data_IF_703765286000
#
_entry.id   IF_703765286000
#
_cell.length_a   1.000
_cell.length_b   1.000
_cell.length_c   1.000
_cell.angle_alpha   90.00
_cell.angle_beta   90.00
_cell.angle_gamma   90.00
#
_symmetry.space_group_name_H-M   'P 1'
#
loop_
_entity.id
_entity.type
_entity.pdbx_description
1 polymer ?
#
# COMPACT_ATOMS: atom_id res chain seq x y z
N UNK A 1 -9.25 23.80 -19.38
CA UNK A 1 -9.63 22.94 -19.24
C UNK A 1 -10.61 22.89 -18.32
N UNK A 2 -11.64 22.29 -18.71
CA UNK A 2 -12.88 22.43 -18.15
C UNK A 2 -12.76 21.81 -16.78
N UNK A 3 -13.24 22.65 -16.18
CA UNK A 3 -13.35 21.69 -14.26
C UNK A 3 -14.61 21.25 -14.41
N UNK A 4 -14.62 19.56 -13.93
CA UNK A 4 -15.86 18.88 -13.85
C UNK A 4 -16.01 19.29 -12.60
N UNK A 5 -18.01 19.46 -12.58
CA UNK A 5 -18.54 19.18 -10.81
C UNK A 5 -18.30 18.26 -10.13
N UNK A 6 -18.60 17.84 -9.29
CA UNK A 6 -18.21 16.81 -8.34
C UNK A 6 -18.99 15.18 -9.26
N UNK A 7 -20.20 15.74 -9.36
CA UNK A 7 -21.00 15.10 -10.45
C UNK A 7 -20.53 14.72 -12.08
N UNK A 8 -20.07 15.49 -12.31
CA UNK A 8 -19.29 14.90 -13.52
C UNK A 8 -18.06 14.05 -13.53
N UNK A 9 -17.27 14.39 -12.04
CA UNK A 9 -16.12 13.50 -11.29
C UNK A 9 -16.59 11.88 -11.44
N UNK A 10 -17.64 12.04 -10.60
CA UNK A 10 -18.16 11.14 -10.27
C UNK A 10 -18.54 10.19 -11.23
N UNK A 11 -19.45 10.60 -12.78
CA UNK A 11 -20.02 10.02 -13.88
C UNK A 11 -18.96 9.45 -14.81
N UNK A 12 -17.86 10.24 -14.72
CA UNK A 12 -16.51 9.61 -15.29
C UNK A 12 -16.12 8.64 -14.64
N UNK A 13 -15.62 8.59 -13.29
CA UNK A 13 -15.10 6.84 -12.02
C UNK A 13 -15.97 5.89 -12.62
N UNK A 14 -17.48 6.29 -13.14
CA UNK A 14 -18.21 5.17 -12.96
C UNK A 14 -18.13 4.34 -14.58
N UNK A 15 -17.53 4.72 -15.69
CA UNK A 15 -16.89 4.27 -16.63
C UNK A 15 -16.27 2.83 -16.75
N UNK A 16 -17.21 1.80 -17.11
CA UNK A 16 -16.96 0.47 -16.76
C UNK A 16 -15.47 -0.16 -17.21
N UNK A 17 -15.42 0.30 -18.46
CA UNK A 17 -14.31 0.39 -19.60
C UNK A 17 -12.55 0.96 -18.79
N UNK A 18 -13.06 2.09 -18.17
CA UNK A 18 -12.16 2.50 -17.37
C UNK A 18 -11.58 1.61 -15.93
N UNK A 19 -12.58 0.88 -14.95
CA UNK A 19 -12.88 0.47 -14.19
C UNK A 19 -12.25 -0.98 -14.41
N UNK A 20 -12.57 -1.88 -15.35
CA UNK A 20 -12.14 -3.06 -16.05
C UNK A 20 -10.77 -2.85 -16.20
N UNK A 21 -10.07 -1.61 -17.03
CA UNK A 21 -8.56 -1.60 -17.18
C UNK A 21 -7.77 -1.46 -16.06
N UNK A 22 -8.68 -0.53 -15.28
CA UNK A 22 -7.95 -0.29 -13.65
C UNK A 22 -7.69 -1.44 -13.11
N UNK A 23 -8.39 -2.13 -12.95
CA UNK A 23 -8.60 -3.48 -12.18
C UNK A 23 -7.77 -4.90 -13.05
N UNK A 24 -7.58 -4.92 -14.46
CA UNK A 24 -6.44 -5.99 -15.38
C UNK A 24 -4.91 -5.33 -14.47
N UNK A 25 -5.26 -4.17 -14.96
CA UNK A 25 -3.26 -3.23 -15.03
C UNK A 25 -2.84 -4.28 -13.24
N UNK A 26 -3.77 -3.54 -12.38
CA UNK A 26 -3.69 -3.92 -10.50
C UNK A 26 -3.46 -5.47 -10.91
N UNK A 27 -4.11 -6.79 -11.49
CA UNK A 27 -4.36 -7.63 -11.04
C UNK A 27 -2.74 -8.38 -11.88
N UNK A 28 -1.95 -7.42 -13.14
CA UNK A 28 -0.78 -7.92 -13.70
C UNK A 28 0.08 -7.58 -12.96
N UNK A 29 0.02 -6.39 -12.41
CA UNK A 29 0.96 -6.07 -11.23
C UNK A 29 1.38 -6.83 -10.06
N UNK A 30 0.38 -7.06 -9.78
CA UNK A 30 0.27 -8.01 -8.74
C UNK A 30 0.70 -9.51 -8.84
N UNK A 31 1.00 -9.63 -9.66
CA UNK A 31 1.36 -10.94 -10.28
C UNK A 31 3.43 -11.14 -9.72
N UNK A 32 3.54 -12.03 -8.48
CA UNK A 32 4.71 -12.03 -8.13
C UNK A 32 6.13 -12.29 -9.12
N UNK A 33 6.09 -13.22 -10.05
CA UNK A 33 7.11 -12.57 -11.22
C UNK A 33 7.68 -11.41 -11.65
N UNK A 34 6.12 -10.84 -11.81
CA UNK A 34 6.47 -9.08 -12.67
C UNK A 34 6.63 -8.01 -11.01
N UNK A 35 6.65 -8.90 -9.76
CA UNK A 35 6.79 -7.43 -8.69
C UNK A 35 8.10 -8.10 -8.37
N UNK A 36 8.65 -9.11 -8.62
CA UNK A 36 9.98 -9.70 -8.36
C UNK A 36 11.15 -9.01 -9.27
N UNK A 37 10.52 -8.80 -10.62
CA UNK A 37 11.43 -7.90 -11.55
C UNK A 37 11.33 -6.38 -11.44
N UNK A 38 10.41 -5.87 -10.75
CA UNK A 38 9.91 -4.36 -10.41
C UNK A 38 11.24 -3.95 -9.03
N UNK A 39 10.34 -5.20 -8.02
CA UNK A 39 11.53 -5.05 -6.88
C UNK A 39 12.85 -5.10 -7.07
N UNK A 40 13.52 -5.61 -7.92
CA UNK A 40 14.85 -6.19 -8.12
C UNK A 40 15.77 -4.91 -8.52
N UNK A 41 14.87 -3.86 -9.17
CA UNK A 41 15.72 -2.82 -9.44
C UNK A 41 15.06 -1.64 -8.61
N UNK A 42 14.10 -1.65 -7.89
CA UNK A 42 13.53 -0.20 -7.08
C UNK A 42 14.33 -0.50 -5.82
N UNK A 43 14.19 -1.97 -5.02
CA UNK A 43 14.79 -2.51 -3.98
C UNK A 43 16.17 -2.32 -3.69
N UNK A 44 17.15 -1.33 -3.51
CA UNK A 44 18.54 -1.89 -3.32
C UNK A 44 18.95 -3.29 -2.41
N UNK A 45 18.23 -3.65 -1.52
CA UNK A 45 18.51 -4.91 -0.89
C UNK A 45 18.45 -6.22 -1.65
N UNK A 46 17.25 -6.16 -2.62
CA UNK A 46 17.11 -6.87 -4.02
C UNK A 46 18.13 -7.12 -5.06
N UNK A 47 18.76 -5.96 -5.02
CA UNK A 47 19.70 -6.08 -6.68
C UNK A 47 20.68 -7.46 -6.31
N UNK A 48 21.22 -7.76 -6.11
CA UNK A 48 22.13 -8.92 -5.92
C UNK A 48 21.43 -10.39 -5.62
N UNK A 49 19.86 -10.06 -5.59
CA UNK A 49 19.10 -11.52 -5.41
C UNK A 49 18.51 -12.13 -6.99
N UNK A 50 18.59 -13.53 -7.13
CA UNK A 50 17.90 -13.49 -8.54
C UNK A 50 16.44 -13.68 -8.13
N UNK A 51 15.71 -13.39 -9.69
CA UNK A 51 13.76 -13.50 -9.33
C UNK A 51 13.84 -14.60 -8.91
N UNK A 52 13.92 -15.55 -8.38
CA UNK A 52 13.28 -16.99 -7.41
C UNK A 52 13.26 -16.22 -6.23
N UNK A 53 14.97 -16.02 -5.52
CA UNK A 53 14.97 -15.50 -4.44
C UNK A 53 13.81 -14.28 -3.86
N UNK A 54 14.08 -13.43 -5.03
CA UNK A 54 12.90 -11.81 -4.63
C UNK A 54 11.45 -12.50 -4.14
N UNK A 55 10.98 -13.64 -5.63
CA UNK A 55 9.38 -13.90 -5.29
C UNK A 55 9.32 -15.12 -4.19
N UNK A 56 10.33 -15.34 -3.69
CA UNK A 56 10.35 -16.62 -2.27
C UNK A 56 9.84 -15.43 -1.07
N UNK A 57 10.48 -14.26 -1.07
CA UNK A 57 10.37 -13.02 -0.19
C UNK A 57 9.48 -11.92 -0.01
N UNK A 58 8.58 -12.78 -0.99
CA UNK A 58 7.04 -12.28 -1.00
C UNK A 58 6.38 -13.07 -0.17
N UNK A 59 6.36 -12.20 0.97
CA UNK A 59 5.23 -13.37 1.98
C UNK A 59 4.12 -12.50 2.19
N UNK A 60 2.58 -13.64 2.26
CA UNK A 60 1.47 -13.04 2.74
C UNK A 60 0.54 -13.25 1.39
N UNK A 61 -0.56 -12.47 1.48
CA UNK A 61 -1.27 -11.98 0.62
C UNK A 61 -1.15 -10.72 -0.10
N UNK A 62 -0.58 -10.50 -1.78
CA UNK A 62 -0.88 -9.34 -2.56
C UNK A 62 -1.78 -8.89 -2.42
N UNK A 63 -2.78 -7.90 -1.80
CA UNK A 63 -3.33 -7.05 -1.20
C UNK A 63 -4.50 -6.26 -2.50
N UNK A 64 -4.69 -6.56 -3.51
CA UNK A 64 -5.28 -5.22 -5.05
C UNK A 64 -6.28 -4.81 -4.05
N UNK A 65 -6.30 -3.32 -3.77
CA UNK A 65 -7.60 -2.24 -3.85
C UNK A 65 -8.29 -2.67 -3.07
N UNK A 66 -7.51 -2.88 -1.54
CA UNK A 66 -8.69 -3.74 -0.67
C UNK A 66 -8.25 -2.96 0.47
N UNK A 67 -6.84 -2.37 0.55
CA UNK A 67 -6.67 -1.61 1.66
C UNK A 67 -7.04 -0.51 1.47
N UNK A 68 -7.67 -0.05 2.39
CA UNK A 68 -8.11 1.85 3.23
C UNK A 68 -6.54 2.47 3.55
N UNK A 69 -6.37 3.54 2.97
CA UNK A 69 -5.38 4.30 2.95
C UNK A 69 -4.89 5.08 4.39
N UNK A 70 -6.47 5.50 4.99
CA UNK A 70 -6.89 5.82 6.37
C UNK A 70 -6.27 4.56 7.77
N UNK A 71 -5.55 5.27 8.37
CA UNK A 71 -5.22 4.38 9.17
C UNK A 71 -6.00 3.69 10.29
N UNK A 72 -6.93 4.48 10.94
CA UNK A 72 -8.15 4.00 11.64
C UNK A 72 -9.31 2.91 10.68
N UNK A 73 -8.93 2.84 9.70
CA UNK A 73 -9.83 2.05 8.88
C UNK A 73 -8.82 0.63 8.74
N UNK A 74 -7.66 0.35 8.02
CA UNK A 74 -6.46 -0.30 7.94
C UNK A 74 -6.37 -1.33 9.38
N UNK A 75 -6.80 -0.92 10.46
CA UNK A 75 -6.78 -1.34 12.05
C UNK A 75 -7.95 -1.97 12.29
N UNK A 76 -9.26 -1.98 11.53
CA UNK A 76 -10.80 -2.39 11.91
C UNK A 76 -10.68 -3.79 11.92
N UNK A 77 -9.94 -4.52 11.91
CA UNK A 77 -9.56 -6.18 11.61
C UNK A 77 -10.31 -6.99 12.77
N UNK A 78 -10.44 -6.32 13.97
CA UNK A 78 -10.94 -6.55 15.12
C UNK A 78 -11.80 -5.89 16.25
N UNK A 79 -12.50 -4.57 15.76
CA UNK A 79 -12.87 -4.11 16.73
C UNK A 79 -14.84 -3.11 15.53
N UNK A 80 -15.68 -3.92 16.39
CA UNK A 80 -17.12 -3.37 16.14
C UNK A 80 -17.01 -2.64 15.10
N UNK A 81 -17.79 -2.98 14.49
CA UNK A 81 -18.76 -1.69 13.35
C UNK A 81 -19.90 -1.69 13.63
N UNK A 82 -19.05 -0.52 14.74
CA UNK A 82 -20.56 0.52 15.29
C UNK A 82 -20.07 1.98 15.88
N UNK A 83 -19.27 2.99 15.36
CA UNK A 83 -18.52 3.87 16.17
C UNK A 83 -18.57 4.91 14.43
N UNK A 84 -19.38 4.65 13.12
CA UNK A 84 -19.35 5.06 12.41
C UNK A 84 -20.37 6.46 12.15
N UNK A 85 -20.08 7.37 13.17
CA UNK A 85 -20.71 8.75 13.58
C UNK A 85 -19.94 10.01 13.76
N UNK A 86 -18.40 9.81 14.33
CA UNK A 86 -17.71 10.81 14.80
C UNK A 86 -16.81 11.03 14.32
N UNK A 87 -15.90 10.12 12.80
CA UNK A 87 -15.08 10.56 12.37
C UNK A 87 -14.82 10.36 10.73
N UNK A 88 -16.29 10.52 10.12
CA UNK A 88 -16.81 11.12 9.05
C UNK A 88 -16.18 12.55 8.71
N UNK A 89 -15.62 13.01 9.52
CA UNK A 89 -15.42 14.71 10.14
C UNK A 89 -14.32 15.27 9.29
N UNK A 90 -13.61 14.49 8.37
CA UNK A 90 -12.83 15.06 7.51
C UNK A 90 -13.23 14.28 5.61
N UNK A 91 -13.36 15.89 5.12
CA UNK A 91 -13.74 15.49 4.34
C UNK A 91 -12.81 14.62 2.77
N UNK A 92 -11.98 13.61 2.95
CA UNK A 92 -11.01 12.91 2.52
C UNK A 92 -11.70 12.27 2.08
N UNK A 93 -12.06 11.46 0.75
CA UNK A 93 -12.68 10.26 0.26
C UNK A 93 -11.64 8.99 1.19
N UNK A 94 -12.49 7.90 0.65
CA UNK A 94 -11.84 6.32 1.37
C UNK A 94 -10.82 5.97 0.09
N UNK A 95 -9.91 6.46 0.08
CA UNK A 95 -8.91 5.90 -0.90
C UNK A 95 -8.36 4.71 -0.51
N UNK A 96 -8.01 3.61 -1.51
CA UNK A 96 -7.30 2.75 -1.52
C UNK A 96 -6.25 2.75 -1.64
N UNK A 97 -5.48 2.18 -1.25
CA UNK A 97 -3.87 1.07 -2.03
C UNK A 97 -4.41 0.33 -3.16
N UNK A 98 -3.27 0.29 -4.68
CA UNK A 98 -3.78 -0.41 -5.72
C UNK A 98 -3.17 -1.60 -5.54
N UNK A 99 -1.94 -1.47 -4.75
CA UNK A 99 -1.04 -3.05 -4.41
C UNK A 99 -0.20 -2.46 -2.91
N UNK A 100 -1.24 -3.61 -2.07
CA UNK A 100 -0.08 -3.78 -0.82
C UNK A 100 0.19 -4.79 -0.77
N UNK A 101 2.03 -4.80 -0.52
CA UNK A 101 2.27 -6.58 -0.72
C UNK A 101 3.64 -6.27 1.07
N UNK A 102 4.35 -7.11 1.17
CA UNK A 102 5.46 -7.04 1.93
C UNK A 102 6.88 -8.06 1.71
N UNK A 103 8.06 -7.36 1.27
CA UNK A 103 8.97 -8.48 1.51
C UNK A 103 9.77 -8.90 2.60
N UNK A 104 10.09 -10.12 3.21
CA UNK A 104 10.88 -10.32 4.41
C UNK A 104 11.84 -11.08 3.37
N UNK A 105 13.11 -10.26 3.74
CA UNK A 105 14.51 -10.12 3.62
C UNK A 105 15.07 -10.89 4.36
N UNK A 106 16.41 -11.79 4.08
CA UNK A 106 16.72 -12.23 4.61
C UNK A 106 18.09 -10.71 5.47
N UNK A 107 18.43 -11.04 6.93
CA UNK A 107 18.91 -10.02 7.51
C UNK A 107 20.35 -10.39 7.25
N UNK A 108 21.22 -9.81 8.24
CA UNK A 108 22.98 -9.94 8.01
C UNK A 108 23.39 -10.84 8.81
N UNK A 109 22.74 -11.30 9.45
CA UNK A 109 22.80 -12.75 10.53
C UNK A 109 21.40 -13.66 9.95
N UNK A 110 21.60 -15.27 10.14
CA UNK A 110 20.98 -16.61 9.44
C UNK A 110 19.67 -16.46 10.08
N UNK A 111 19.47 -15.58 11.09
CA UNK A 111 18.24 -15.23 12.23
C UNK A 111 17.30 -14.27 12.04
N UNK A 112 18.02 -13.15 11.82
CA UNK A 112 17.82 -11.73 11.54
C UNK A 112 16.87 -11.96 9.93
N UNK A 113 15.70 -10.72 10.03
CA UNK A 113 15.22 -10.70 8.64
C UNK A 113 14.89 -8.85 8.48
N UNK A 114 14.86 -8.46 7.57
CA UNK A 114 13.76 -7.52 7.13
C UNK A 114 12.77 -7.20 6.90
N UNK A 115 11.75 -6.92 7.23
CA UNK A 115 10.35 -6.91 6.63
C UNK A 115 10.25 -5.36 6.27
N UNK A 116 10.12 -5.34 4.56
CA UNK A 116 10.03 -3.84 3.72
C UNK A 116 7.99 -3.76 3.56
N UNK A 117 7.34 -3.14 4.07
CA UNK A 117 5.92 -3.25 3.89
C UNK A 117 5.90 -2.01 2.82
N UNK A 118 5.48 -2.47 1.30
CA UNK A 118 5.39 -1.97 0.38
C UNK A 118 4.10 -1.48 -0.37
N UNK A 119 3.88 -0.60 -1.09
CA UNK A 119 2.79 0.08 -1.87
C UNK A 119 3.34 0.48 -3.15
N UNK A 120 2.65 -0.72 -4.17
CA UNK A 120 2.48 -0.22 -5.21
C UNK A 120 1.68 0.34 -6.21
N UNK A 121 1.51 2.24 -6.55
CA UNK A 121 0.34 2.43 -7.25
C UNK A 121 0.50 2.49 -8.38
N UNK A 122 -0.52 2.47 -9.21
CA UNK A 122 -0.62 2.35 -10.87
C UNK A 122 -0.90 3.80 -10.84
N UNK A 123 0.06 4.08 -12.50
CA UNK A 123 -0.67 5.48 -12.55
C UNK A 123 -0.60 5.52 -14.26
N UNK A 124 -1.49 5.82 -14.44
CA UNK A 124 -2.16 6.44 -16.45
C UNK A 124 -1.54 8.20 -16.42
N UNK A 125 -1.28 8.84 -15.97
CA UNK A 125 -0.86 9.89 -16.29
C UNK A 125 -0.18 10.83 -15.64
N UNK A 126 1.11 10.93 -15.94
CA UNK A 126 2.50 11.54 -15.34
C UNK A 126 2.07 12.91 -14.95
N UNK A 127 0.76 13.39 -15.12
CA UNK A 127 0.20 14.73 -15.11
C UNK A 127 -1.05 14.78 -14.55
N UNK A 128 -1.76 14.09 -13.33
CA UNK A 128 -2.79 13.60 -13.01
C UNK A 128 -3.22 14.56 -12.12
N UNK A 129 -3.16 15.82 -12.14
CA UNK A 129 -3.42 17.06 -11.37
C UNK A 129 -3.28 17.25 -9.87
N UNK A 130 -1.91 16.32 -9.31
CA UNK A 130 -1.26 16.39 -8.35
C UNK A 130 -0.09 16.19 -8.10
N UNK A 131 0.50 16.61 -7.12
CA UNK A 131 2.22 15.98 -7.18
C UNK A 131 2.18 14.76 -7.15
N UNK A 132 2.85 13.80 -7.17
CA UNK A 132 2.89 12.66 -7.86
C UNK A 132 3.79 12.30 -6.33
N UNK A 133 5.08 12.57 -5.57
CA UNK A 133 6.30 12.94 -4.95
C UNK A 133 5.80 12.73 -3.36
N UNK A 134 4.05 13.88 -3.25
CA UNK A 134 3.52 14.32 -2.43
C UNK A 134 2.30 13.32 -2.01
N UNK A 135 1.67 12.72 -2.83
CA UNK A 135 1.10 11.84 -2.66
C UNK A 135 1.52 10.79 -2.33
N UNK A 136 2.90 10.39 -2.87
CA UNK A 136 3.29 9.12 -2.24
C UNK A 136 4.40 9.15 -0.72
N UNK A 137 4.64 10.54 -0.25
CA UNK A 137 4.84 10.70 0.99
C UNK A 137 3.58 10.58 2.04
N UNK A 138 2.33 11.17 1.08
CA UNK A 138 1.27 11.36 2.30
C UNK A 138 0.94 9.54 2.51
N UNK A 139 0.51 8.77 1.65
CA UNK A 139 0.62 7.02 1.63
C UNK A 139 1.56 6.72 2.11
N UNK A 140 3.18 6.65 2.37
CA UNK A 140 3.47 6.44 3.10
C UNK A 140 3.45 6.65 4.55
N UNK A 141 3.37 7.85 4.53
CA UNK A 141 2.27 8.56 6.74
C UNK A 141 2.10 7.64 6.53
N UNK A 142 0.69 7.45 6.46
CA UNK A 142 -0.31 6.48 6.79
C UNK A 142 -0.05 5.42 6.75
N UNK A 143 1.15 4.16 5.47
CA UNK A 143 1.45 3.22 6.11
C UNK A 143 1.89 3.34 7.33
N UNK A 144 3.05 4.46 7.85
CA UNK A 144 3.75 4.42 9.07
C UNK A 144 2.72 3.90 10.13
N UNK A 145 1.66 5.13 10.03
CA UNK A 145 0.89 5.19 11.13
C UNK A 145 0.07 3.66 11.40
N UNK A 146 -0.49 2.96 10.10
CA UNK A 146 -1.08 2.13 10.23
C UNK A 146 -0.46 0.94 11.31
N UNK A 147 1.02 0.94 11.35
CA UNK A 147 1.95 -0.06 11.77
C UNK A 147 1.98 -0.24 13.61
N UNK A 148 1.54 0.93 14.18
CA UNK A 148 1.16 1.05 15.27
C UNK A 148 0.30 0.00 16.02
N UNK A 149 0.69 -0.49 16.98
CA UNK A 149 -0.20 -1.25 17.20
C UNK A 149 -0.27 -3.14 16.54
N UNK A 150 0.67 -3.36 15.18
CA UNK A 150 0.50 -4.32 14.29
C UNK A 150 1.98 -4.62 14.01
N UNK A 151 2.66 -3.89 13.77
CA UNK A 151 4.11 -4.45 13.59
C UNK A 151 5.02 -3.70 14.61
N UNK A 152 4.79 -2.37 15.29
CA UNK A 152 5.76 -2.00 16.42
C UNK A 152 4.21 -1.51 17.63
N UNK A 153 5.04 -1.04 18.65
CA UNK A 153 4.43 -0.41 19.96
C UNK A 153 5.00 0.99 20.57
N UNK A 154 4.60 1.70 20.78
CA UNK A 154 5.06 3.06 21.66
C UNK A 154 4.90 2.54 22.99
N UNK A 155 3.86 1.51 23.89
CA UNK A 155 3.99 0.99 24.61
C UNK A 155 5.93 0.89 26.00
N UNK A 156 5.38 1.44 27.07
CA UNK A 156 6.87 1.26 27.70
C UNK A 156 7.50 0.28 27.86
N UNK A 157 6.71 -1.00 27.47
CA UNK A 157 6.55 -2.59 27.99
C UNK A 157 7.02 -3.95 26.70
N UNK A 158 7.32 -2.97 25.72
CA UNK A 158 7.33 -3.68 24.32
C UNK A 158 8.70 -4.35 24.65
N UNK A 159 8.29 -5.76 24.83
CA UNK A 159 10.03 -6.22 24.13
C UNK A 159 10.79 -6.30 22.96
N UNK A 160 9.99 -5.85 21.82
CA UNK A 160 10.44 -5.52 20.50
C UNK A 160 10.56 -4.11 20.01
N UNK A 161 10.89 -3.21 21.46
CA UNK A 161 11.26 -1.72 21.21
C UNK A 161 12.37 -1.27 20.22
N UNK A 162 13.54 -1.98 19.56
CA UNK A 162 14.19 -1.66 18.80
C UNK A 162 14.86 -3.36 17.93
N UNK A 163 14.78 -3.74 17.15
CA UNK A 163 14.93 -4.72 16.42
C UNK A 163 16.31 -5.36 16.66
N UNK A 164 16.39 -6.88 16.91
CA UNK A 164 17.52 -7.24 16.28
C UNK A 164 17.14 -8.30 15.07
#
# INVERSE_FOLDING_TARGET
>A
MERLSQLGKAIVATDQDKIRLDQTVKNILAYKPLLARIFKEVVSECREMSYDEIEACIEGEVLIGKVYVDSGLTNVGERITGLSTEAYLNEEGLDRFDIRTYLRLPGHRDEEYIKLIINLEAQNDDKPGYDIPLRALFYCCRMISAQQGVEFTTASDDPVKYGN
#
